data_IF_040081958066
#
_entry.id   IF_040081958066
#
_cell.length_a   1.000
_cell.length_b   1.000
_cell.length_c   1.000
_cell.angle_alpha   90.00
_cell.angle_beta   90.00
_cell.angle_gamma   90.00
#
_symmetry.space_group_name_H-M   'P 1'
#
loop_
_entity.id
_entity.type
_entity.pdbx_description
1 polymer ?
#
# COMPACT_ATOMS: atom_id res chain seq x y z
N UNK A 1 11.38 16.05 6.54
CA UNK A 1 11.42 14.06 5.80
C UNK A 1 10.58 13.94 5.01
N UNK A 2 11.19 13.27 3.89
CA UNK A 2 10.47 13.05 2.66
C UNK A 2 10.18 11.37 2.31
N UNK A 3 8.94 11.16 1.74
CA UNK A 3 8.12 10.33 2.06
C UNK A 3 7.81 9.59 0.30
N UNK A 4 8.14 8.54 0.36
CA UNK A 4 7.49 7.85 -1.42
C UNK A 4 6.03 7.22 -0.68
N UNK A 5 4.83 7.75 -1.27
CA UNK A 5 3.61 7.11 -0.82
C UNK A 5 2.80 6.00 -2.08
N UNK A 6 2.76 4.87 -1.85
CA UNK A 6 2.46 3.80 -3.06
C UNK A 6 0.47 4.34 -3.33
N UNK A 7 0.34 4.50 -4.17
CA UNK A 7 -0.50 5.12 -4.27
C UNK A 7 -1.11 4.29 -5.67
N UNK A 8 -2.18 3.51 -5.00
CA UNK A 8 -3.19 2.48 -5.70
C UNK A 8 -4.45 2.75 -6.68
N UNK A 9 -4.73 3.97 -6.87
CA UNK A 9 -6.27 4.51 -7.23
C UNK A 9 -7.54 4.51 -6.44
N UNK A 10 -7.09 3.51 -4.95
CA UNK A 10 -8.44 3.64 -4.33
C UNK A 10 -8.35 4.57 -3.38
N UNK A 11 -9.60 4.97 -2.64
CA UNK A 11 -9.67 5.76 -1.24
C UNK A 11 -8.46 5.78 -0.19
N UNK A 12 -8.21 4.83 0.20
CA UNK A 12 -7.15 4.57 1.35
C UNK A 12 -5.85 5.22 1.11
N UNK A 13 -5.23 4.64 -0.16
CA UNK A 13 -3.56 5.06 -0.59
C UNK A 13 -3.98 7.15 -0.94
N UNK A 14 -5.20 7.11 -1.20
CA UNK A 14 -5.31 8.87 -1.40
C UNK A 14 -5.33 9.68 -0.26
N UNK A 15 -6.01 9.07 0.87
CA UNK A 15 -6.28 9.48 2.40
C UNK A 15 -4.76 9.55 3.10
N UNK A 16 -4.46 8.29 3.04
CA UNK A 16 -3.03 8.06 3.60
C UNK A 16 -2.03 9.63 3.00
N UNK A 17 -2.27 9.98 1.62
CA UNK A 17 -1.15 10.99 0.97
C UNK A 17 -1.46 12.12 1.78
N UNK A 18 -3.04 12.56 1.49
CA UNK A 18 -3.20 13.50 2.41
C UNK A 18 -2.65 13.79 3.86
N UNK A 19 -2.70 12.97 4.87
CA UNK A 19 -2.55 12.53 6.09
C UNK A 19 -1.05 12.78 6.30
N UNK A 20 -0.29 12.29 5.30
CA UNK A 20 1.56 12.85 5.46
C UNK A 20 1.33 13.82 5.00
N UNK A 21 0.66 14.76 4.18
CA UNK A 21 1.22 16.06 3.77
C UNK A 21 0.43 17.03 5.02
N UNK A 22 -0.65 16.85 5.32
CA UNK A 22 -0.84 17.63 6.83
C UNK A 22 0.22 17.34 7.94
N UNK A 23 0.83 16.24 7.85
CA UNK A 23 1.93 16.77 9.06
C UNK A 23 3.07 16.81 8.30
N UNK A 24 3.19 17.31 7.07
CA UNK A 24 4.15 18.54 6.87
C UNK A 24 5.56 17.64 6.30
N UNK A 25 5.05 16.22 5.82
CA UNK A 25 6.29 15.26 4.66
C UNK A 25 6.11 16.11 3.87
N UNK A 26 7.38 16.20 2.83
CA UNK A 26 7.24 16.29 1.42
C UNK A 26 6.97 14.93 0.64
N UNK A 27 6.14 14.76 -0.25
CA UNK A 27 5.66 13.33 -0.31
C UNK A 27 5.76 13.15 -2.26
N UNK A 28 6.07 11.90 -2.61
CA UNK A 28 6.21 11.89 -4.32
C UNK A 28 5.06 10.37 -4.26
N UNK A 29 4.02 10.73 -5.24
CA UNK A 29 3.43 8.95 -5.56
C UNK A 29 3.83 8.33 -6.05
N UNK A 30 3.56 6.94 -5.72
CA UNK A 30 4.15 5.84 -6.85
C UNK A 30 3.00 5.36 -7.31
N UNK A 31 2.48 4.48 -8.13
CA UNK A 31 1.56 3.51 -8.58
C UNK A 31 2.98 2.19 -9.62
N UNK A 32 2.40 1.28 -8.80
CA UNK A 32 2.83 -0.31 -8.87
C UNK A 32 2.17 -0.80 -10.41
N UNK A 33 2.15 -1.07 -11.39
CA UNK A 33 1.65 -1.62 -12.13
C UNK A 33 1.51 -3.13 -11.96
N UNK A 34 0.91 -4.26 -11.32
CA UNK A 34 1.15 -5.21 -11.02
C UNK A 34 0.64 -6.47 -11.90
N UNK A 35 -0.27 -6.18 -12.84
CA UNK A 35 -0.42 -7.09 -13.49
C UNK A 35 -1.45 -6.28 -15.06
N UNK A 36 -1.40 -7.11 -15.93
CA UNK A 36 -2.12 -6.62 -17.29
C UNK A 36 -3.36 -5.91 -17.20
N UNK A 37 -4.58 -7.07 -15.95
CA UNK A 37 -5.50 -6.21 -16.22
C UNK A 37 -5.80 -5.00 -14.90
N UNK A 38 -4.60 -4.19 -14.57
CA UNK A 38 -4.78 -3.40 -13.37
C UNK A 38 -5.02 -1.95 -14.47
N UNK A 39 -6.39 -1.85 -13.83
CA UNK A 39 -6.98 -0.63 -14.44
C UNK A 39 -6.05 1.05 -14.79
N UNK A 40 -5.83 1.02 -16.07
CA UNK A 40 -5.48 2.47 -16.57
C UNK A 40 -6.33 3.50 -16.21
N UNK A 41 -7.40 3.07 -15.39
CA UNK A 41 -8.21 4.02 -14.87
C UNK A 41 -7.54 4.13 -13.05
N UNK A 42 -7.35 3.00 -12.64
CA UNK A 42 -6.92 3.24 -11.32
C UNK A 42 -5.48 3.92 -11.01
N UNK A 43 -4.61 4.14 -12.33
CA UNK A 43 -3.20 4.67 -12.54
C UNK A 43 -4.05 6.23 -12.89
N UNK A 44 -4.75 6.58 -13.51
CA UNK A 44 -5.24 8.14 -13.79
C UNK A 44 -5.94 8.56 -12.39
N UNK A 45 -6.67 7.75 -11.81
CA UNK A 45 -7.13 8.59 -10.53
C UNK A 45 -6.45 8.88 -9.70
N UNK A 46 -5.06 7.38 -9.22
CA UNK A 46 -3.62 7.91 -8.83
C UNK A 46 -3.50 9.31 -8.80
N UNK A 47 -3.29 9.47 -9.95
CA UNK A 47 -2.47 10.66 -10.85
C UNK A 47 -3.37 11.74 -10.90
N UNK A 48 -4.64 11.89 -10.41
CA UNK A 48 -5.39 12.66 -10.08
C UNK A 48 -5.15 13.21 -8.99
N UNK A 49 -5.26 12.27 -8.29
CA UNK A 49 -5.38 12.57 -6.52
C UNK A 49 -3.62 13.32 -6.39
N UNK A 50 -2.79 12.64 -6.64
CA UNK A 50 -1.30 13.43 -6.93
C UNK A 50 -1.58 14.50 -7.15
N UNK A 51 -2.06 15.13 -8.10
CA UNK A 51 -2.34 16.06 -8.90
C UNK A 51 -2.89 17.63 -8.08
N UNK A 52 -4.28 16.84 -7.52
CA UNK A 52 -5.00 17.81 -6.51
C UNK A 52 -4.49 17.99 -5.49
N UNK A 53 -3.33 17.41 -4.85
CA UNK A 53 -2.83 17.56 -3.69
C UNK A 53 -1.11 18.08 -3.81
N UNK A 54 -0.96 18.18 -5.13
CA UNK A 54 0.08 19.13 -5.45
C UNK A 54 1.68 18.70 -5.22
N UNK A 55 1.56 17.12 -5.35
CA UNK A 55 2.77 16.20 -5.24
C UNK A 55 2.74 15.34 -7.13
N UNK A 56 3.91 15.39 -7.09
CA UNK A 56 4.71 14.62 -8.36
C UNK A 56 4.41 13.43 -8.26
N UNK A 57 3.96 12.40 -9.31
CA UNK A 57 3.71 10.55 -9.66
C UNK A 57 4.04 10.32 -10.36
N UNK A 58 4.70 8.90 -9.98
CA UNK A 58 5.39 7.82 -10.99
C UNK A 58 5.01 7.35 -11.10
N UNK A 59 4.80 6.10 -12.27
CA UNK A 59 4.20 4.15 -12.53
C UNK A 59 5.59 3.79 -12.45
N UNK A 60 5.41 2.79 -11.75
CA UNK A 60 6.42 1.75 -12.05
C UNK A 60 6.05 0.34 -12.36
N UNK A 61 6.77 -0.35 -13.59
CA UNK A 61 5.79 -1.69 -14.32
C UNK A 61 6.87 -2.64 -13.39
N UNK A 62 5.82 -3.64 -12.61
CA UNK A 62 6.50 -4.62 -12.48
C UNK A 62 5.39 -5.93 -12.21
N UNK A 63 5.24 -5.61 -13.69
CA UNK A 63 4.48 -7.16 -14.27
C UNK A 63 5.10 -8.24 -14.27
N UNK A 64 5.98 -8.28 -14.82
CA UNK A 64 7.10 -9.29 -14.68
C UNK A 64 7.45 -9.94 -13.18
N UNK A 65 8.04 -9.13 -12.52
CA UNK A 65 8.18 -9.71 -11.26
C UNK A 65 6.51 -9.68 -10.55
N UNK A 66 6.02 -9.43 -10.49
CA UNK A 66 4.59 -10.10 -10.09
C UNK A 66 3.85 -11.55 -10.69
N UNK A 67 4.15 -11.49 -11.88
CA UNK A 67 4.04 -13.32 -12.62
C UNK A 67 4.56 -14.10 -11.93
N UNK A 68 6.26 -13.89 -11.66
CA UNK A 68 6.96 -14.83 -11.41
C UNK A 68 6.93 -15.28 -10.01
N UNK A 69 6.59 -14.14 -9.08
CA UNK A 69 7.25 -13.68 -7.64
C UNK A 69 5.52 -14.68 -6.91
N UNK A 70 4.12 -14.37 -7.67
CA UNK A 70 3.22 -14.22 -7.10
C UNK A 70 1.82 -14.96 -7.76
N UNK A 71 1.68 -14.71 -8.69
CA UNK A 71 0.83 -15.83 -9.43
C UNK A 71 1.60 -17.38 -9.64
N UNK A 72 2.88 -16.96 -10.51
CA UNK A 72 3.48 -18.45 -10.65
C UNK A 72 3.31 -19.49 -9.28
N UNK A 73 4.17 -18.40 -7.72
CA UNK A 73 3.65 -19.07 -6.88
C UNK A 73 2.91 -19.41 -6.11
N UNK A 74 1.53 -18.78 -6.61
CA UNK A 74 0.30 -18.94 -6.15
C UNK A 74 -0.30 -20.48 -6.75
N UNK A 75 -0.10 -20.48 -7.62
CA UNK A 75 -0.51 -21.77 -9.05
C UNK A 75 0.32 -22.99 -8.66
N UNK A 76 1.50 -22.70 -8.44
CA UNK A 76 2.39 -23.94 -7.81
C UNK A 76 1.88 -24.72 -6.45
N UNK A 77 1.47 -23.49 -5.42
CA UNK A 77 1.19 -23.93 -4.25
C UNK A 77 -0.10 -24.86 -4.14
N UNK A 78 -0.96 -24.44 -5.19
CA UNK A 78 -2.04 -25.19 -5.26
C UNK A 78 -1.83 -26.28 -6.14
N UNK A 79 -1.15 -26.43 -6.96
CA UNK A 79 -0.42 -27.47 -7.46
C UNK A 79 -0.11 -28.76 -6.78
N UNK A 80 0.59 -28.15 -5.61
CA UNK A 80 1.37 -29.23 -4.25
C UNK A 80 0.75 -29.09 -3.11
N UNK A 81 -1.16 -28.92 -3.50
CA UNK A 81 -2.31 -29.20 -2.31
C UNK A 81 -2.48 -28.27 -1.39
N UNK A 82 -1.71 -26.73 -1.50
CA UNK A 82 -1.52 -25.77 -0.43
C UNK A 82 -2.54 -25.04 -0.74
N UNK A 83 -2.98 -24.05 0.51
CA UNK A 83 -3.71 -22.81 0.36
C UNK A 83 -2.74 -21.61 0.39
N UNK A 84 -2.54 -20.59 -0.46
CA UNK A 84 -1.50 -19.57 -0.26
C UNK A 84 -2.01 -18.50 -0.09
N UNK A 85 -1.57 -17.56 0.62
CA UNK A 85 -2.02 -16.16 0.63
C UNK A 85 -0.94 -15.53 -0.46
N UNK A 86 -1.94 -14.98 -1.61
CA UNK A 86 -0.40 -14.29 -2.29
C UNK A 86 -0.47 -12.90 -2.05
N UNK A 87 -1.24 -12.38 -0.91
CA UNK A 87 -1.32 -10.89 -0.34
C UNK A 87 0.21 -10.77 0.41
N UNK A 88 0.58 -12.03 0.95
CA UNK A 88 1.54 -11.64 1.97
C UNK A 88 3.06 -11.64 1.13
N UNK A 89 3.08 -12.94 0.01
CA UNK A 89 4.12 -12.61 -0.95
C UNK A 89 4.23 -11.61 -1.84
N UNK A 90 3.21 -11.01 -2.44
CA UNK A 90 2.95 -9.41 -3.07
C UNK A 90 3.52 -8.09 -1.64
N UNK A 91 2.90 -8.12 -0.74
CA UNK A 91 3.48 -6.86 -0.04
C UNK A 91 5.22 -7.60 0.63
N UNK A 92 5.79 -8.84 0.76
CA UNK A 92 7.42 -8.65 1.39
C UNK A 92 7.77 -8.92 0.14
N UNK A 93 7.56 -9.00 -1.27
CA UNK A 93 8.53 -9.18 -2.54
C UNK A 93 8.60 -8.21 -3.26
N UNK A 94 7.53 -7.31 -3.35
CA UNK A 94 7.08 -6.16 -4.26
C UNK A 94 6.47 -5.14 -3.60
N UNK A 95 5.79 -4.65 -2.87
CA UNK A 95 5.29 -3.65 -2.03
C UNK A 95 6.79 -2.95 -1.21
N UNK A 96 7.03 -4.09 -0.57
CA UNK A 96 7.68 -3.88 0.32
C UNK A 96 9.16 -3.37 -0.31
N UNK A 97 9.37 -4.38 -1.16
CA UNK A 97 10.61 -4.68 -2.08
C UNK A 97 11.10 -3.53 -2.82
N UNK A 98 10.29 -3.44 -3.88
CA UNK A 98 10.13 -2.53 -4.94
C UNK A 98 10.06 -0.92 -4.62
N UNK A 99 9.31 -0.90 -3.75
CA UNK A 99 9.16 0.89 -2.94
C UNK A 99 10.35 1.23 -2.06
N UNK A 100 11.00 0.41 -1.32
CA UNK A 100 11.44 0.48 -0.82
C UNK A 100 13.26 1.22 -1.76
N UNK A 101 13.26 -0.18 -2.85
CA UNK A 101 14.57 0.25 -3.57
C UNK A 101 13.78 1.92 -5.02
N UNK A 102 12.65 2.06 -4.93
CA UNK A 102 12.47 3.05 -5.10
C UNK A 102 12.48 4.64 -4.63
N UNK A 103 12.31 4.40 -3.23
CA UNK A 103 12.27 5.78 -2.47
C UNK A 103 13.66 5.61 -2.53
N UNK A 104 14.81 4.73 -2.80
CA UNK A 104 16.39 4.89 -2.53
C UNK A 104 17.05 5.56 -3.54
N UNK A 105 16.28 4.80 -4.78
CA UNK A 105 17.15 5.65 -6.08
C UNK A 105 16.06 7.18 -5.86
N UNK A 106 15.47 7.50 -5.20
CA UNK A 106 15.03 8.87 -5.57
C UNK A 106 15.14 9.84 -4.12
N UNK A 107 15.86 8.79 -3.21
CA UNK A 107 16.78 9.70 -1.72
C UNK A 107 15.74 10.03 -0.98
N UNK A 108 14.24 9.19 -0.78
CA UNK A 108 13.16 9.20 0.12
C UNK A 108 13.52 8.22 1.23
N UNK A 109 13.18 8.96 2.08
CA UNK A 109 13.53 8.04 3.68
C UNK A 109 12.50 7.33 3.85
N UNK A 110 11.05 7.06 3.70
CA UNK A 110 9.72 6.77 4.16
C UNK A 110 9.32 6.37 2.83
N UNK A 111 8.27 4.98 3.23
CA UNK A 111 7.44 4.46 2.39
C UNK A 111 6.00 4.52 3.29
N UNK A 112 5.30 5.04 2.37
CA UNK A 112 3.74 5.34 2.96
C UNK A 112 3.09 4.59 2.01
N UNK A 113 2.25 3.48 2.64
CA UNK A 113 0.86 2.98 2.17
C UNK A 113 -0.40 3.23 2.84
N UNK A 114 -1.10 2.57 2.25
CA UNK A 114 -2.99 3.10 2.91
C UNK A 114 -3.08 1.43 3.49
N UNK A 115 -2.02 0.93 4.30
CA UNK A 115 -2.71 -0.04 4.95
C UNK A 115 -3.25 0.07 6.58
N UNK A 116 -4.30 -0.72 6.90
CA UNK A 116 -4.79 -0.60 8.25
C UNK A 116 -3.98 -1.33 8.99
N UNK A 117 -2.80 -1.03 9.26
CA UNK A 117 -1.99 -1.75 10.77
C UNK A 117 -1.21 -0.42 11.16
N UNK A 118 -0.08 -0.63 12.41
CA UNK A 118 0.27 0.27 13.08
C UNK A 118 1.75 -0.13 13.08
N UNK A 119 2.97 0.88 13.33
CA UNK A 119 4.27 0.62 13.53
C UNK A 119 4.74 1.42 14.83
N UNK A 120 5.12 1.37 15.63
CA UNK A 120 6.02 1.85 16.80
C UNK A 120 7.03 1.31 17.69
N UNK A 121 8.36 2.53 18.03
CA UNK A 121 9.25 2.15 17.97
C UNK A 121 9.37 1.59 19.72
N UNK A 122 9.23 0.36 19.61
CA UNK A 122 9.43 -0.15 21.42
C UNK A 122 11.22 0.40 22.36
N UNK A 123 11.10 1.51 23.16
CA UNK A 123 12.68 1.95 23.48
C UNK A 123 12.88 0.72 24.46
N UNK A 124 12.04 0.08 25.22
CA UNK A 124 12.49 -1.34 25.82
C UNK A 124 13.26 -2.52 25.24
N UNK A 125 12.62 -2.84 24.21
CA UNK A 125 13.43 -4.18 23.99
C UNK A 125 14.41 -3.19 22.50
N UNK A 126 13.85 -1.93 22.06
CA UNK A 126 14.90 -1.38 20.86
C UNK A 126 14.29 -1.70 19.88
N UNK A 127 13.10 -2.41 19.39
CA UNK A 127 12.81 -2.59 18.31
C UNK A 127 11.46 -1.97 17.76
N UNK A 128 11.51 -2.11 16.67
CA UNK A 128 9.83 -1.23 15.82
C UNK A 128 9.33 -2.59 15.70
N UNK A 129 8.22 -2.68 16.62
CA UNK A 129 6.69 -3.24 16.42
C UNK A 129 5.84 -2.92 15.27
N UNK A 130 5.18 -4.35 14.63
CA UNK A 130 4.01 -4.16 13.65
C UNK A 130 2.89 -4.51 14.79
N UNK A 131 2.18 -3.60 14.55
CA UNK A 131 0.45 -3.14 15.86
C UNK A 131 -0.87 -3.55 14.84
N UNK A 132 -1.55 -4.02 15.41
CA UNK A 132 -3.14 -3.95 15.01
C UNK A 132 -3.09 -2.61 14.59
N UNK A 133 -4.11 -2.61 13.44
CA UNK A 133 -5.06 -1.21 13.15
C UNK A 133 -5.70 -0.94 14.34
N UNK A 134 -6.60 0.32 14.74
CA UNK A 134 -7.19 0.68 15.35
C UNK A 134 -8.64 -0.30 14.70
N UNK A 135 -9.45 -0.32 13.42
CA UNK A 135 -10.25 -0.62 13.07
C UNK A 135 -10.18 -1.99 12.73
N UNK A 136 -10.79 -3.01 14.10
CA UNK A 136 -10.43 -4.33 14.05
C UNK A 136 -11.02 -5.12 12.89
N UNK A 137 -12.30 -4.65 12.22
CA UNK A 137 -12.62 -5.78 10.97
C UNK A 137 -11.59 -5.69 9.68
N UNK A 138 -11.18 -4.05 9.92
CA UNK A 138 -9.97 -3.66 8.91
C UNK A 138 -8.57 -4.12 9.35
N UNK A 139 -8.33 -4.57 10.04
CA UNK A 139 -7.01 -4.76 10.12
C UNK A 139 -6.07 -5.74 9.35
N UNK A 140 -5.24 -4.95 8.73
CA UNK A 140 -4.42 -5.54 8.21
C UNK A 140 -2.92 -6.04 8.01
N UNK A 141 -2.93 -5.92 9.82
CA UNK A 141 -1.22 -6.59 10.31
C UNK A 141 -0.77 -7.91 9.85
N UNK A 142 -1.57 -8.81 9.56
CA UNK A 142 -1.53 -10.19 9.56
C UNK A 142 -0.92 -10.52 7.87
N UNK A 143 -0.91 -9.46 6.97
CA UNK A 143 -0.56 -9.56 5.72
C UNK A 143 0.93 -8.70 5.82
N UNK A 144 1.19 -8.13 6.80
CA UNK A 144 2.59 -7.50 6.90
C UNK A 144 3.66 -7.93 7.65
N UNK A 145 3.68 -9.49 8.35
CA UNK A 145 3.93 -10.08 9.53
C UNK A 145 5.84 -10.41 8.76
N UNK A 146 5.66 -10.45 7.62
CA UNK A 146 6.99 -10.96 6.85
C UNK A 146 7.98 -9.25 6.76
N UNK A 147 7.66 -8.09 7.47
CA UNK A 147 8.60 -6.99 7.34
C UNK A 147 9.41 -7.30 8.40
N UNK A 148 10.70 -6.90 7.68
CA UNK A 148 11.79 -6.84 8.04
C UNK A 148 11.91 -5.77 9.44
N UNK A 149 13.29 -5.93 10.29
CA UNK A 149 13.26 -4.19 11.33
C UNK A 149 13.31 -3.30 10.52
N UNK A 150 14.07 -3.36 9.56
CA UNK A 150 14.93 -2.31 8.79
C UNK A 150 13.46 -1.68 7.70
N UNK A 151 12.70 -2.29 7.20
CA UNK A 151 11.28 -1.95 6.87
C UNK A 151 10.13 -1.13 7.35
N UNK A 152 10.17 -1.75 8.68
CA UNK A 152 9.22 -0.93 9.66
C UNK A 152 9.88 -0.63 10.57
N UNK A 153 11.16 -0.05 10.53
CA UNK A 153 11.49 1.41 10.49
C UNK A 153 11.36 2.33 9.65
N UNK A 154 11.25 1.99 8.36
CA UNK A 154 11.18 3.18 7.25
C UNK A 154 9.49 3.12 6.85
N UNK A 155 8.72 2.20 7.32
CA UNK A 155 7.37 2.08 6.65
C UNK A 155 6.33 3.01 7.82
N UNK A 156 5.20 3.66 7.32
CA UNK A 156 4.57 4.54 7.59
C UNK A 156 3.07 3.74 7.17
N UNK A 157 1.81 4.07 8.20
CA UNK A 157 0.80 3.25 8.16
C UNK A 157 -0.45 4.39 8.64
N UNK A 158 -0.57 5.75 7.79
CA UNK A 158 -0.88 6.68 8.35
C UNK A 158 -2.44 6.27 9.08
N UNK A 159 -3.20 5.12 8.17
CA UNK A 159 -4.71 5.00 8.06
C UNK A 159 -4.45 3.72 9.72
N UNK A 160 -3.36 3.25 10.01
CA UNK A 160 -3.81 2.55 11.16
C UNK A 160 -4.08 3.55 12.11
N UNK A 161 -4.23 4.43 12.52
CA UNK A 161 -5.28 4.90 13.76
C UNK A 161 -6.66 5.45 13.28
N UNK A 162 -7.24 4.86 12.15
CA UNK A 162 -8.34 5.28 11.14
C UNK A 162 -9.08 4.29 11.67
N UNK A 163 -10.39 4.33 11.52
CA UNK A 163 -11.70 3.58 10.98
C UNK A 163 -11.71 3.76 9.69
N UNK A 164 -12.52 2.50 9.02
CA UNK A 164 -12.84 2.91 7.22
C UNK A 164 -13.60 4.14 7.07
N UNK A 165 -14.61 4.03 8.02
CA UNK A 165 -15.95 4.96 8.19
C UNK A 165 -14.95 6.59 7.97
N UNK A 166 -14.20 6.63 8.84
CA UNK A 166 -13.57 7.80 9.43
C UNK A 166 -12.66 8.06 7.68
N UNK A 167 -11.78 7.00 7.50
CA UNK A 167 -11.06 7.60 6.04
C UNK A 167 -12.23 7.99 5.12
N UNK A 168 -13.16 7.26 4.87
CA UNK A 168 -14.10 7.82 3.69
C UNK A 168 -14.75 9.11 4.15
N UNK A 169 -14.94 9.32 5.19
CA UNK A 169 -15.59 10.88 5.38
C UNK A 169 -14.43 11.93 5.31
N UNK A 170 -13.34 11.45 5.10
CA UNK A 170 -12.24 12.39 5.18
C UNK A 170 -11.92 12.60 3.75
N UNK A 171 -12.01 11.63 2.71
CA UNK A 171 -11.99 11.37 1.35
C UNK A 171 -13.18 12.30 0.66
N UNK A 172 -14.49 12.30 1.32
CA UNK A 172 -15.64 12.99 0.70
C UNK A 172 -15.19 14.52 1.45
N UNK A 173 -14.68 14.85 2.51
CA UNK A 173 -13.78 15.82 2.61
C UNK A 173 -13.31 16.83 1.63
N UNK A 174 -12.62 15.99 1.21
CA UNK A 174 -11.06 16.43 0.35
C UNK A 174 -11.60 16.47 -1.19
N UNK A 175 -13.45 15.88 -1.13
CA UNK A 175 -13.36 15.87 -2.61
C UNK A 175 -12.58 15.14 -3.87
N UNK A 176 -12.15 14.02 -3.55
CA UNK A 176 -11.18 13.22 -4.19
C UNK A 176 -12.37 12.51 -5.04
N UNK A 177 -12.10 12.51 -6.05
CA UNK A 177 -12.86 11.91 -7.46
C UNK A 177 -13.29 10.48 -6.80
N UNK A 178 -12.02 9.52 -6.21
CA UNK A 178 -12.23 7.82 -5.88
C UNK A 178 -13.16 7.86 -4.90
N UNK A 179 -13.31 9.15 -4.04
CA UNK A 179 -14.00 8.72 -2.34
C UNK A 179 -15.02 8.12 -1.82
N UNK A 180 -15.91 7.17 -3.31
CA UNK A 180 -16.80 6.51 -3.64
C UNK A 180 -16.87 5.15 -3.83
N UNK A 181 -15.12 4.79 -4.43
CA UNK A 181 -14.50 3.40 -5.14
C UNK A 181 -14.64 2.32 -4.03
N UNK A 182 -15.15 1.25 -4.43
CA UNK A 182 -15.43 0.34 -3.81
C UNK A 182 -13.93 -0.64 -3.48
N UNK A 183 -14.04 -0.76 -2.31
CA UNK A 183 -12.96 -1.54 -1.61
C UNK A 183 -12.65 -2.76 -2.60
N UNK A 184 -11.29 -3.22 -3.00
CA UNK A 184 -11.16 -4.43 -3.45
C UNK A 184 -10.95 -5.82 -2.32
N UNK A 185 -11.94 -6.44 -2.76
CA UNK A 185 -12.13 -7.55 -1.55
C UNK A 185 -11.56 -9.13 -2.31
N UNK A 186 -11.01 -8.91 -3.36
CA UNK A 186 -10.52 -10.68 -3.99
C UNK A 186 -9.21 -10.11 -4.39
N UNK A 187 -8.87 -11.94 -4.41
CA UNK A 187 -7.16 -11.48 -5.38
C UNK A 187 -8.04 -10.89 -6.33
N UNK A 188 -6.63 -9.99 -6.85
CA UNK A 188 -6.83 -8.48 -7.69
C UNK A 188 -6.48 -9.07 -8.55
N UNK A 189 -5.36 -10.21 -8.88
CA UNK A 189 -5.47 -11.29 -10.49
C UNK A 189 -6.07 -12.15 -10.94
N UNK A 190 -7.27 -12.50 -9.96
CA UNK A 190 -7.98 -13.68 -10.33
C UNK A 190 -9.87 -12.55 -10.57
N UNK A 191 -9.95 -12.37 -11.51
CA UNK A 191 -11.27 -11.40 -11.90
C UNK A 191 -12.19 -12.63 -11.80
N UNK A 192 -13.21 -11.97 -11.39
CA UNK A 192 -14.63 -12.82 -11.21
C UNK A 192 -15.00 -14.01 -10.48
N UNK A 193 -13.43 -14.48 -9.44
CA UNK A 193 -13.32 -15.13 -8.33
C UNK A 193 -13.63 -16.53 -9.43
N UNK A 194 -13.07 -16.90 -10.35
CA UNK A 194 -12.97 -18.24 -11.09
C UNK A 194 -11.18 -18.92 -11.57
#
# INVERSE_FOLDING_TARGET
>A
MNALIAMSGGVDSSVAASLMLRQGYDAHGVTMRLHESASNRDIADAAAVCRALGIGHTVIDCRAEFAREVEDAFVAAYESGRTPNPCIVCNKKLKFGRLMEAADERGLELVVTGHYARVAFDAASGRWLLKKGLDEPKDQSYFLYLLSQEQLKRVRFPLGDYTKDAARALADELRFLNARKHDSQDICFVPDGD
#
